data_IF_651387082042
#
_entry.id   IF_651387082042
#
_cell.length_a   1.000
_cell.length_b   1.000
_cell.length_c   1.000
_cell.angle_alpha   90.00
_cell.angle_beta   90.00
_cell.angle_gamma   90.00
#
_symmetry.space_group_name_H-M   'P 1'
#
loop_
_entity.id
_entity.type
_entity.pdbx_description
1 polymer ?
#
# COMPACT_ATOMS: atom_id res chain seq x y z
N UNK A 1 -2.65 15.16 6.76
CA UNK A 1 -2.18 16.15 5.94
C UNK A 1 -1.63 15.43 4.65
N UNK A 2 -0.46 14.31 4.73
CA UNK A 2 0.47 13.58 3.55
C UNK A 2 -0.88 12.82 2.88
N UNK A 3 -1.51 12.17 3.48
CA UNK A 3 -3.04 11.60 2.44
C UNK A 3 -3.40 12.80 1.14
N UNK A 4 -3.82 13.51 2.06
CA UNK A 4 -4.96 14.74 0.94
C UNK A 4 -4.08 14.82 0.02
N UNK A 5 -2.77 15.59 0.74
CA UNK A 5 -1.61 16.05 -0.50
C UNK A 5 -1.59 15.09 -1.61
N UNK A 6 -1.35 14.33 -1.22
CA UNK A 6 -1.18 12.96 -2.30
C UNK A 6 -2.13 13.02 -3.36
N UNK A 7 -3.23 12.95 -2.94
CA UNK A 7 -4.21 12.77 -4.19
C UNK A 7 -4.17 14.11 -5.31
N UNK A 8 -3.58 14.94 -4.76
CA UNK A 8 -2.93 16.05 -5.44
C UNK A 8 -1.86 15.36 -6.92
N UNK A 9 -1.04 14.53 -6.18
CA UNK A 9 0.42 13.66 -7.00
C UNK A 9 -0.50 13.06 -7.64
N UNK A 10 -1.31 12.16 -7.05
CA UNK A 10 -2.60 11.08 -8.17
C UNK A 10 -2.85 11.89 -9.60
N UNK A 11 -3.81 13.26 -9.36
CA UNK A 11 -4.04 13.50 -10.52
C UNK A 11 -3.36 14.21 -11.22
N UNK A 12 -2.32 14.76 -10.87
CA UNK A 12 -1.17 15.29 -12.01
C UNK A 12 -0.28 14.05 -12.55
N UNK A 13 -0.53 12.77 -12.32
CA UNK A 13 0.60 11.31 -12.69
C UNK A 13 -0.36 10.97 -13.40
N UNK A 14 -0.67 9.54 -12.80
CA UNK A 14 -1.57 8.18 -13.32
C UNK A 14 -3.39 8.87 -13.34
N UNK A 15 -3.13 10.12 -12.53
CA UNK A 15 -5.18 10.75 -12.61
C UNK A 15 -6.27 9.15 -12.13
N UNK A 16 -5.40 8.16 -11.39
CA UNK A 16 -6.46 7.40 -11.19
C UNK A 16 -7.88 7.90 -10.80
N UNK A 17 -8.55 6.71 -11.59
CA UNK A 17 -10.45 7.53 -11.59
C UNK A 17 -10.95 6.93 -10.26
N UNK A 18 -11.76 7.77 -9.69
CA UNK A 18 -12.22 7.91 -8.10
C UNK A 18 -13.62 6.95 -8.32
N UNK A 19 -13.48 5.69 -8.73
CA UNK A 19 -14.26 4.43 -8.77
C UNK A 19 -13.84 3.09 -8.92
N UNK A 20 -14.38 2.18 -8.46
CA UNK A 20 -13.95 0.17 -8.92
C UNK A 20 -12.61 0.27 -8.29
N UNK A 21 -11.78 -0.53 -8.97
CA UNK A 21 -10.49 -0.84 -8.66
C UNK A 21 -9.53 0.69 -8.59
N UNK A 22 -9.81 0.88 -9.81
CA UNK A 22 -8.64 2.07 -9.52
C UNK A 22 -9.23 3.58 -8.80
N UNK A 23 -10.49 3.73 -8.02
CA UNK A 23 -10.55 4.51 -6.76
C UNK A 23 -9.92 3.93 -5.74
N UNK A 24 -9.97 2.39 -5.62
CA UNK A 24 -9.21 1.82 -4.49
C UNK A 24 -7.58 2.35 -4.61
N UNK A 25 -7.38 1.88 -5.78
CA UNK A 25 -5.63 2.45 -6.00
C UNK A 25 -5.26 3.57 -5.73
N UNK A 26 -6.20 4.87 -6.00
CA UNK A 26 -6.32 6.65 -5.85
C UNK A 26 -6.34 6.42 -4.24
N UNK A 27 -7.16 5.99 -3.47
CA UNK A 27 -6.80 6.04 -1.85
C UNK A 27 -5.46 5.50 -1.33
N UNK A 28 -5.31 4.03 -1.62
CA UNK A 28 -4.39 3.46 -1.29
C UNK A 28 -2.82 4.51 -1.52
N UNK A 29 -3.00 5.06 -3.36
CA UNK A 29 -1.72 5.71 -3.41
C UNK A 29 -1.69 6.65 -2.19
N UNK A 30 -2.31 7.24 -2.05
CA UNK A 30 -2.89 8.64 -0.40
C UNK A 30 -2.02 7.91 0.97
N UNK A 31 -2.57 7.16 1.08
CA UNK A 31 -2.32 6.00 2.18
C UNK A 31 -0.63 6.12 2.45
N UNK A 32 -0.37 5.34 0.88
CA UNK A 32 1.01 4.85 1.12
C UNK A 32 2.30 6.17 1.13
N UNK A 33 2.02 7.00 -0.19
CA UNK A 33 2.56 8.28 -0.10
C UNK A 33 2.64 9.08 1.48
N UNK A 34 1.36 9.23 1.77
CA UNK A 34 0.86 9.45 2.98
C UNK A 34 1.96 8.96 4.48
N UNK A 35 2.06 7.57 4.26
CA UNK A 35 2.69 7.26 5.40
C UNK A 35 4.04 7.02 5.05
N UNK A 36 4.51 7.44 3.57
CA UNK A 36 6.05 7.73 3.36
C UNK A 36 6.95 8.70 3.81
N UNK A 37 5.62 10.17 4.03
CA UNK A 37 6.10 11.51 4.12
C UNK A 37 6.43 11.37 5.92
N UNK A 38 5.08 10.39 6.43
CA UNK A 38 4.99 10.34 8.05
C UNK A 38 6.66 9.48 8.21
N UNK A 39 7.48 8.72 7.72
CA UNK A 39 8.48 8.24 8.18
C UNK A 39 9.50 9.09 7.67
N UNK A 40 9.37 10.15 6.84
CA UNK A 40 10.15 11.02 6.07
C UNK A 40 10.37 12.31 7.33
N UNK A 41 9.05 12.88 7.88
CA UNK A 41 8.66 13.77 8.79
C UNK A 41 9.82 13.23 9.95
N UNK A 42 10.31 11.98 10.11
CA UNK A 42 10.60 11.41 11.77
C UNK A 42 10.49 12.20 12.84
N UNK A 43 9.60 12.95 12.90
CA UNK A 43 8.55 13.10 14.05
C UNK A 43 8.87 12.48 15.73
N UNK A 44 9.52 12.73 16.57
CA UNK A 44 9.74 12.02 17.65
C UNK A 44 8.02 11.84 18.32
N UNK A 45 7.32 13.35 18.29
CA UNK A 45 5.60 12.51 18.72
C UNK A 45 4.87 12.14 18.01
N UNK A 46 5.23 11.41 16.94
CA UNK A 46 4.66 10.68 15.91
C UNK A 46 5.10 9.99 15.12
N UNK A 47 6.26 9.15 15.26
CA UNK A 47 6.95 8.15 14.54
C UNK A 47 6.55 7.24 13.67
N UNK A 48 7.00 7.42 12.59
CA UNK A 48 6.16 6.61 11.54
C UNK A 48 5.70 5.21 11.61
N UNK A 49 4.99 4.74 10.97
CA UNK A 49 4.17 3.41 11.30
C UNK A 49 3.39 3.63 9.93
N UNK A 50 2.26 2.13 10.37
CA UNK A 50 1.26 1.98 8.95
C UNK A 50 -0.08 1.86 9.75
N UNK A 51 -0.66 2.64 10.81
CA UNK A 51 -1.75 2.69 10.89
C UNK A 51 -2.06 4.88 10.36
N UNK A 52 -3.47 4.37 9.64
CA UNK A 52 -3.88 5.94 9.05
C UNK A 52 -4.48 6.19 9.93
N UNK A 53 -4.15 7.64 10.28
CA UNK A 53 -4.91 8.46 11.32
C UNK A 53 -5.16 8.62 12.66
N UNK A 54 -4.09 7.79 13.10
CA UNK A 54 -3.84 7.10 14.82
C UNK A 54 -4.17 8.68 15.60
N UNK A 55 -3.67 9.37 14.93
CA UNK A 55 -3.72 10.74 16.19
C UNK A 55 -4.62 11.69 15.83
N UNK A 56 -5.89 11.42 14.93
CA UNK A 56 -6.93 12.03 14.93
C UNK A 56 -8.05 11.54 15.19
N UNK A 57 -8.31 9.96 15.45
CA UNK A 57 -9.21 9.08 15.55
C UNK A 57 -9.53 9.39 17.36
N UNK A 58 -10.34 9.42 17.78
CA UNK A 58 -10.64 9.50 19.22
C UNK A 58 -11.38 8.06 20.16
N UNK A 59 -12.14 7.81 19.25
CA UNK A 59 -12.99 6.49 19.68
C UNK A 59 -12.08 5.04 19.20
N UNK A 60 -11.11 4.98 18.47
CA UNK A 60 -10.38 3.77 18.18
C UNK A 60 -8.94 4.29 17.94
N UNK A 61 -8.08 3.18 17.24
CA UNK A 61 -6.74 3.73 17.46
C UNK A 61 -6.20 4.07 16.26
N UNK A 62 -7.23 3.60 14.93
CA UNK A 62 -7.10 4.25 13.62
C UNK A 62 -8.04 4.22 12.80
N UNK A 63 -8.05 5.28 11.30
CA UNK A 63 -8.51 4.47 10.81
C UNK A 63 -9.02 3.91 9.50
N UNK A 64 -7.75 3.64 9.46
CA UNK A 64 -7.37 2.16 8.87
C UNK A 64 -6.08 1.35 9.24
N UNK A 65 -5.89 0.18 8.62
CA UNK A 65 -4.55 -0.58 9.13
C UNK A 65 -3.74 -0.99 7.79
N UNK A 66 -2.42 -0.71 7.86
CA UNK A 66 -2.02 -1.44 6.36
C UNK A 66 -1.42 -2.73 6.68
N UNK A 67 -1.02 -3.10 7.50
CA UNK A 67 -0.80 -4.39 8.27
C UNK A 67 -1.82 -5.32 7.66
N UNK A 68 -3.09 -5.38 8.62
CA UNK A 68 -4.34 -5.75 8.18
C UNK A 68 -5.37 -5.38 8.25
N UNK A 69 -5.44 -4.88 7.06
CA UNK A 69 -6.94 -3.98 6.85
C UNK A 69 -8.40 -4.41 7.85
N UNK A 70 -8.15 -5.74 7.74
CA UNK A 70 -9.84 -6.30 8.19
C UNK A 70 -9.53 -5.97 9.33
N UNK A 71 -9.15 -5.03 10.65
CA UNK A 71 -9.04 -4.61 11.49
C UNK A 71 -9.82 -3.47 12.12
N UNK A 72 -10.37 -2.67 10.83
CA UNK A 72 -11.25 -1.57 10.24
C UNK A 72 -12.61 -2.41 10.24
N UNK A 73 -12.66 -3.80 10.59
CA UNK A 73 -14.40 -4.25 10.44
C UNK A 73 -14.96 -4.10 9.15
N UNK A 74 -14.35 -3.44 7.65
CA UNK A 74 -14.61 -3.14 6.81
C UNK A 74 -13.40 -3.73 5.30
N UNK A 75 -12.48 -3.36 5.81
CA UNK A 75 -11.50 -3.56 4.38
C UNK A 75 -11.04 -5.30 4.21
N UNK A 76 -10.81 -5.29 3.14
CA UNK A 76 -10.34 -6.76 2.95
C UNK A 76 -8.76 -6.80 2.86
N UNK A 77 -8.29 -7.84 3.21
CA UNK A 77 -7.05 -8.26 3.81
C UNK A 77 -6.59 -8.81 2.25
N UNK A 78 -7.43 -9.60 1.21
CA UNK A 78 -7.10 -10.34 -0.13
C UNK A 78 -8.19 -10.00 -0.96
N UNK A 79 -7.48 -9.95 -1.93
CA UNK A 79 -8.34 -9.49 -3.40
C UNK A 79 -9.28 -10.35 -3.83
N UNK A 80 -10.11 -9.83 -4.16
CA UNK A 80 -11.51 -10.99 -4.57
C UNK A 80 -12.18 -9.92 -6.14
N UNK A 81 -12.51 -10.56 -7.13
CA UNK A 81 -13.22 -10.11 -8.22
C UNK A 81 -14.63 -9.13 -7.99
N UNK A 82 -14.81 -9.25 -6.56
CA UNK A 82 -15.77 -8.34 -6.52
C UNK A 82 -15.58 -6.76 -5.56
N UNK A 83 -14.15 -6.47 -5.40
CA UNK A 83 -13.48 -5.44 -4.73
C UNK A 83 -13.59 -4.40 -5.25
N UNK A 84 -14.18 -4.39 -6.55
CA UNK A 84 -14.31 -2.68 -7.17
C UNK A 84 -15.66 -2.55 -6.70
N UNK A 85 -16.49 -2.77 -5.98
CA UNK A 85 -18.36 -2.80 -5.77
C UNK A 85 -18.53 -2.23 -4.26
N UNK A 86 -16.81 -2.39 -3.69
CA UNK A 86 -16.71 -1.25 -2.60
C UNK A 86 -16.43 -0.07 -2.36
N UNK A 87 -16.41 0.63 -1.39
CA UNK A 87 -16.34 1.56 -1.08
C UNK A 87 -14.95 1.93 -1.30
N UNK A 88 -14.36 3.03 -2.01
CA UNK A 88 -12.69 3.18 -2.30
C UNK A 88 -11.97 3.24 -1.25
N UNK A 89 -12.79 3.49 -0.08
CA UNK A 89 -11.75 3.91 1.00
C UNK A 89 -11.38 2.45 2.15
N UNK A 90 -12.46 1.56 1.14
CA UNK A 90 -12.12 0.11 1.75
C UNK A 90 -11.61 -0.71 1.01
N UNK A 91 -11.98 -0.82 -0.48
CA UNK A 91 -10.96 -1.60 -1.85
C UNK A 91 -9.79 -1.41 -1.30
N UNK A 92 -9.36 -0.10 -1.22
CA UNK A 92 -7.82 0.59 -1.06
C UNK A 92 -7.14 -0.39 -0.07
N UNK A 93 -7.27 -1.17 1.17
CA UNK A 93 -7.08 -2.01 1.87
C UNK A 93 -6.19 -3.20 0.88
N UNK A 94 -6.53 -3.57 -0.33
CA UNK A 94 -5.40 -4.52 -0.42
C UNK A 94 -4.06 -4.12 -0.99
N UNK A 95 -4.09 -2.75 -1.92
CA UNK A 95 -2.95 -1.82 -2.06
C UNK A 95 -1.95 -1.70 -0.72
N UNK A 96 -2.93 -1.57 0.62
CA UNK A 96 -2.29 -0.86 1.61
C UNK A 96 -1.67 -2.22 1.99
N UNK A 97 -2.19 -3.45 1.77
CA UNK A 97 -1.69 -4.72 2.43
C UNK A 97 -0.71 -5.07 1.96
N UNK A 98 -0.73 -4.95 0.62
CA UNK A 98 0.58 -5.01 -0.38
C UNK A 98 1.88 -4.14 0.10
N UNK A 99 1.62 -3.17 0.19
CA UNK A 99 2.74 -2.54 0.45
C UNK A 99 3.62 -2.42 1.91
N UNK A 100 2.64 -2.52 2.76
CA UNK A 100 2.70 -3.18 4.33
C UNK A 100 3.87 -4.71 4.12
N UNK A 101 3.38 -5.81 3.16
CA UNK A 101 3.98 -6.37 2.99
C UNK A 101 5.59 -6.42 2.12
N UNK A 102 5.22 -5.26 1.33
CA UNK A 102 6.50 -4.99 0.35
C UNK A 102 7.03 -4.26 1.01
N UNK A 103 7.21 -3.38 2.51
CA UNK A 103 7.92 -3.28 3.12
C UNK A 103 8.38 -3.21 4.27
N UNK A 104 7.71 -4.66 5.17
CA UNK A 104 8.30 -4.82 6.31
C UNK A 104 8.20 -6.43 6.17
N UNK A 105 7.43 -6.97 5.11
CA UNK A 105 7.32 -8.90 5.47
C UNK A 105 6.25 -8.99 6.39
N UNK A 106 6.14 -10.43 6.35
CA UNK A 106 4.90 -11.13 7.28
C UNK A 106 5.41 -11.27 8.50
N UNK A 107 4.18 -10.98 9.55
CA UNK A 107 4.06 -11.64 10.92
C UNK A 107 4.24 -10.51 11.62
N UNK A 108 4.50 -10.47 13.14
CA UNK A 108 4.80 -9.76 14.19
C UNK A 108 5.94 -8.84 14.08
N UNK A 109 5.43 -7.33 14.46
CA UNK A 109 7.06 -6.80 14.74
C UNK A 109 6.16 -5.60 15.25
N UNK A 110 7.03 -4.61 15.90
CA UNK A 110 7.00 -3.27 16.65
C UNK A 110 7.13 -2.19 15.54
N UNK A 111 6.74 -1.22 15.25
CA UNK A 111 6.56 -0.13 14.25
C UNK A 111 6.63 0.53 14.74
N UNK A 112 7.07 2.35 15.05
CA UNK A 112 6.64 3.36 15.31
C UNK A 112 6.19 2.92 17.02
N UNK A 113 6.62 2.42 17.55
CA UNK A 113 5.58 1.96 19.17
C UNK A 113 4.50 1.03 18.77
N UNK A 114 3.99 1.08 17.64
CA UNK A 114 2.83 0.58 17.84
C UNK A 114 3.02 -1.19 17.39
N UNK A 115 2.15 -2.31 17.86
CA UNK A 115 2.20 -3.49 17.54
C UNK A 115 1.26 -3.78 16.06
N UNK A 116 2.42 -4.46 15.18
CA UNK A 116 1.89 -4.40 13.44
C UNK A 116 1.75 -6.03 13.78
N UNK A 117 1.14 -6.81 12.97
CA UNK A 117 1.14 -8.24 12.88
C UNK A 117 0.10 -8.32 11.13
N UNK A 118 0.97 -8.56 10.14
CA UNK A 118 0.40 -9.26 8.47
C UNK A 118 0.54 -10.24 8.51
N UNK A 119 -0.55 -10.76 7.92
CA UNK A 119 -1.21 -12.27 7.39
C UNK A 119 -0.86 -12.12 5.76
N UNK A 120 -0.42 -13.25 5.52
CA UNK A 120 -0.50 -13.51 4.21
C UNK A 120 -1.61 -14.59 3.47
N UNK A 121 -2.22 -13.92 2.55
CA UNK A 121 -3.36 -14.55 2.02
C UNK A 121 -3.06 -16.25 1.33
N UNK A 122 -2.28 -16.44 1.05
CA UNK A 122 -1.36 -17.74 0.65
C UNK A 122 -0.94 -18.76 1.34
N UNK A 123 -0.62 -18.15 2.62
CA UNK A 123 0.37 -18.59 3.82
C UNK A 123 1.87 -18.67 3.62
N UNK A 124 1.94 -17.73 2.68
CA UNK A 124 3.88 -17.68 2.86
C UNK A 124 4.41 -16.45 3.84
N UNK A 125 5.39 -16.77 4.20
CA UNK A 125 6.27 -15.75 4.92
C UNK A 125 6.83 -15.34 4.23
N UNK A 126 7.12 -13.76 4.30
CA UNK A 126 7.69 -12.64 3.49
C UNK A 126 8.77 -12.14 4.35
N UNK A 127 9.88 -11.57 3.91
CA UNK A 127 10.74 -10.47 4.20
C UNK A 127 10.78 -9.09 3.28
N UNK A 128 10.85 -8.32 4.15
CA UNK A 128 10.64 -6.85 3.54
C UNK A 128 11.83 -6.45 2.77
N UNK A 129 11.70 -5.12 1.99
CA UNK A 129 12.60 -4.85 1.36
C UNK A 129 12.36 -3.28 1.55
N UNK A 130 11.91 -2.72 2.77
CA UNK A 130 11.68 -1.07 3.91
C UNK A 130 11.18 -0.45 2.98
N UNK A 131 10.73 0.92 3.69
CA UNK A 131 9.68 1.27 2.85
C UNK A 131 10.26 2.77 2.42
N UNK A 132 11.67 2.79 2.16
CA UNK A 132 12.14 3.85 1.03
C UNK A 132 12.00 2.92 -0.48
N UNK A 133 12.76 1.76 -0.50
CA UNK A 133 12.40 1.52 -1.59
C UNK A 133 10.79 0.80 -2.02
N UNK A 134 10.00 0.99 -0.98
CA UNK A 134 8.20 0.21 -1.41
C UNK A 134 8.35 1.91 -2.30
N UNK A 135 8.50 3.30 -1.47
CA UNK A 135 8.29 4.49 -1.73
C UNK A 135 8.77 4.74 -3.49
N UNK A 136 9.81 4.67 -3.79
CA UNK A 136 10.46 4.49 -4.86
C UNK A 136 9.90 3.91 -6.02
N UNK A 137 9.72 2.49 -5.66
CA UNK A 137 8.53 1.74 -6.77
C UNK A 137 7.10 2.03 -6.88
N UNK A 138 6.38 2.49 -5.66
CA UNK A 138 4.89 2.51 -5.89
C UNK A 138 4.95 3.97 -6.67
N UNK A 139 6.01 5.17 -6.66
CA UNK A 139 6.15 6.69 -7.11
C UNK A 139 6.21 6.70 -8.66
N UNK A 140 7.56 5.61 -8.89
CA UNK A 140 7.72 4.76 -10.22
C UNK A 140 6.68 4.62 -11.37
N UNK A 141 5.90 3.25 -10.97
CA UNK A 141 4.45 3.05 -11.57
C UNK A 141 3.76 3.93 -11.84
N UNK A 142 3.43 4.79 -10.63
CA UNK A 142 2.32 5.41 -10.64
C UNK A 142 2.71 6.52 -11.45
N UNK A 143 4.01 7.28 -11.83
CA UNK A 143 3.93 8.31 -12.52
C UNK A 143 4.87 7.85 -14.45
N UNK A 144 4.58 6.69 -14.36
CA UNK A 144 5.28 5.91 -15.80
C UNK A 144 4.37 5.15 -15.75
N UNK A 145 3.70 4.07 -15.26
CA UNK A 145 2.87 3.03 -15.97
C UNK A 145 1.72 2.83 -15.85
N UNK A 146 0.93 3.52 -14.65
CA UNK A 146 -0.34 3.64 -14.52
C UNK A 146 -1.34 4.37 -15.18
N UNK A 147 -2.64 4.09 -15.46
CA UNK A 147 -3.31 5.05 -16.14
C UNK A 147 -4.67 5.20 -15.36
N UNK A 148 -5.47 6.13 -16.08
CA UNK A 148 -6.64 6.64 -15.04
C UNK A 148 -7.54 5.45 -14.84
N UNK A 149 -7.73 4.31 -15.35
CA UNK A 149 -8.04 3.29 -15.69
C UNK A 149 -7.74 1.92 -14.79
N UNK A 150 -6.17 1.74 -14.16
CA UNK A 150 -5.13 1.01 -13.58
C UNK A 150 -6.20 -0.27 -12.79
N UNK A 151 -6.08 -1.20 -13.05
CA UNK A 151 -6.44 -2.81 -12.08
C UNK A 151 -6.22 -2.76 -11.11
N UNK A 152 -6.28 -3.97 -10.45
CA UNK A 152 -5.12 -4.45 -9.25
C UNK A 152 -4.08 -5.11 -10.00
N UNK A 153 -4.40 -5.53 -11.03
CA UNK A 153 -3.78 -6.89 -11.72
C UNK A 153 -2.84 -6.14 -12.47
N UNK A 154 -2.77 -5.09 -13.46
CA UNK A 154 -2.36 -3.63 -13.93
C UNK A 154 -1.50 -3.39 -13.08
N UNK A 155 -1.61 -2.87 -11.62
CA UNK A 155 -0.93 -2.11 -10.52
C UNK A 155 0.37 -3.28 -10.64
N UNK A 156 0.40 -4.51 -10.18
CA UNK A 156 1.18 -5.45 -10.48
C UNK A 156 2.11 -5.47 -11.38
N UNK A 157 1.39 -5.41 -12.67
CA UNK A 157 2.37 -5.34 -13.66
C UNK A 157 3.64 -3.80 -13.28
N UNK A 158 2.60 -2.86 -13.25
CA UNK A 158 3.36 -1.36 -13.21
C UNK A 158 4.44 -1.43 -12.10
N UNK A 159 4.03 -2.07 -10.86
CA UNK A 159 5.18 -2.66 -9.83
C UNK A 159 5.96 -3.22 -9.98
N UNK A 160 6.01 -4.24 -11.04
CA UNK A 160 6.85 -5.21 -11.25
C UNK A 160 7.82 -4.51 -12.54
N UNK A 161 7.25 -3.51 -13.64
CA UNK A 161 8.22 -2.77 -14.44
C UNK A 161 8.79 -1.70 -13.63
N UNK A 162 8.30 -1.38 -12.56
CA UNK A 162 8.77 -0.04 -11.99
C UNK A 162 10.25 -0.87 -11.50
N UNK A 163 9.90 -1.95 -10.40
CA UNK A 163 11.42 -2.70 -10.25
C UNK A 163 12.13 -3.14 -11.21
N UNK A 164 11.99 -3.39 -11.72
CA UNK A 164 12.68 -3.77 -13.15
C UNK A 164 13.66 -2.45 -13.48
N UNK A 165 13.03 -1.24 -13.82
CA UNK A 165 13.47 -0.09 -14.18
C UNK A 165 14.38 0.37 -12.87
N UNK A 166 14.34 0.34 -11.64
CA UNK A 166 15.10 0.44 -10.50
C UNK A 166 16.11 -0.17 -9.93
N UNK A 167 15.69 -1.45 -10.66
CA UNK A 167 16.75 -2.63 -9.58
C UNK A 167 17.34 -3.78 -10.87
N UNK A 168 16.71 -3.62 -11.65
CA UNK A 168 17.22 -4.40 -13.00
C UNK A 168 16.10 -6.06 -12.91
N UNK A 169 16.46 -6.51 -14.08
CA UNK A 169 15.08 -7.73 -14.06
C UNK A 169 15.18 -8.71 -13.61
N UNK A 170 16.36 -8.88 -12.94
CA UNK A 170 16.76 -10.42 -11.79
C UNK A 170 17.06 -9.89 -10.47
N UNK A 171 16.63 -8.98 -10.12
CA UNK A 171 16.65 -8.24 -8.37
C UNK A 171 15.75 -8.95 -7.53
N UNK A 172 16.66 -9.02 -6.49
CA UNK A 172 15.76 -9.37 -5.10
C UNK A 172 14.17 -8.49 -4.90
N UNK A 173 14.90 -7.15 -5.14
CA UNK A 173 13.60 -6.40 -5.12
C UNK A 173 11.98 -6.77 -5.93
N UNK A 174 12.82 -6.80 -7.66
CA UNK A 174 11.22 -7.44 -8.39
C UNK A 174 10.84 -8.67 -7.62
N UNK A 175 11.45 -9.69 -7.36
CA UNK A 175 11.05 -10.67 -6.61
C UNK A 175 10.39 -10.55 -5.22
N UNK A 176 10.72 -9.54 -4.44
CA UNK A 176 9.46 -9.17 -3.27
C UNK A 176 8.59 -8.21 -3.92
N UNK A 177 8.39 -7.70 -4.65
CA UNK A 177 7.50 -7.10 -5.58
C UNK A 177 6.25 -8.16 -6.09
N UNK A 178 6.76 -9.02 -6.72
CA UNK A 178 5.91 -10.43 -7.13
C UNK A 178 5.02 -11.27 -5.68
N UNK A 179 5.80 -11.42 -4.82
CA UNK A 179 5.83 -12.39 -3.75
C UNK A 179 4.35 -11.53 -2.75
N UNK A 180 4.84 -10.09 -2.44
CA UNK A 180 3.97 -9.40 -1.93
C UNK A 180 2.52 -9.08 -2.54
N UNK A 181 2.08 -8.76 -3.79
CA UNK A 181 1.38 -9.07 -4.25
C UNK A 181 0.41 -10.42 -4.51
N UNK A 182 0.93 -11.21 -5.10
CA UNK A 182 0.45 -12.77 -4.62
C UNK A 182 0.39 -13.05 -3.47
N UNK A 183 1.12 -12.74 -2.28
CA UNK A 183 0.26 -12.92 -0.94
C UNK A 183 -0.79 -11.60 -0.60
N UNK A 184 -1.59 -11.22 -1.04
CA UNK A 184 -2.86 -10.45 -0.82
C UNK A 184 -3.86 -10.88 -2.07
N UNK A 185 -3.10 -12.07 -2.52
CA UNK A 185 -4.20 -12.73 -3.71
C UNK A 185 -4.47 -11.77 -4.90
N UNK A 186 -3.43 -10.81 -5.56
CA UNK A 186 -3.22 -10.37 -7.04
C UNK A 186 -2.34 -11.02 -7.76
N UNK A 187 -2.60 -12.18 -8.55
CA UNK A 187 -1.83 -12.80 -9.51
C UNK A 187 -1.59 -12.45 -10.68
#
# INVERSE_FOLDING_TARGET
AGHEMSHGVTEHTANLTYSGESGGLNEATSDILGTMVEFYANNASDPGDYYIGEKIMKDRPALRYMDKPSKDGNSPDCYSSGVGNLDVHYSSGIANHFAYLLAEGSGAKTIGGLPHNSPTCNGSTLTGIGHDKLGKIWFRALTTYMTSGTTYAQARTATLNAATDLYGANSAEKAAVAAAWSAVAVN
#
